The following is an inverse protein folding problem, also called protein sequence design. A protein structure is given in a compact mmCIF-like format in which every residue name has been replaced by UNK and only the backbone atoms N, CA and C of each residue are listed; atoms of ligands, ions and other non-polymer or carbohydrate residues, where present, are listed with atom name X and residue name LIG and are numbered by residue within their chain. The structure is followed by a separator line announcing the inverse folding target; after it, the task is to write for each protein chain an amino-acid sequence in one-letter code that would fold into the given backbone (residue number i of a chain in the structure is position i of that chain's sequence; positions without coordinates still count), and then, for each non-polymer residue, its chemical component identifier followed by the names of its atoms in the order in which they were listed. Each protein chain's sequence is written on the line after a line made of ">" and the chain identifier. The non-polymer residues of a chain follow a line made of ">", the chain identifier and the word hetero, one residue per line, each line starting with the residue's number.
data_IF_367263687729
#
_entry.id   IF_367263687729
#
_cell.length_a   1.000
_cell.length_b   1.000
_cell.length_c   1.000
_cell.angle_alpha   90.00
_cell.angle_beta   90.00
_cell.angle_gamma   90.00
#
_symmetry.space_group_name_H-M   'P 1'
#
loop_
_entity.id
_entity.type
_entity.pdbx_description
1 polymer ?
#
# COMPACT_ATOMS: atom_id res chain seq x y z
N UNK A 1 0.63 9.80 -69.39
CA UNK A 1 -0.42 9.07 -68.54
C UNK A 1 0.07 7.80 -67.75
N UNK A 2 1.19 6.77 -68.02
CA UNK A 2 1.42 5.60 -67.26
C UNK A 2 2.55 6.24 -66.23
N UNK A 3 3.56 7.30 -66.58
CA UNK A 3 4.37 7.54 -65.25
C UNK A 3 3.70 8.68 -64.63
N UNK A 4 2.61 8.95 -64.08
CA UNK A 4 1.98 9.71 -63.23
C UNK A 4 1.37 8.10 -62.27
N UNK A 5 0.46 7.18 -63.02
CA UNK A 5 0.09 6.12 -62.27
C UNK A 5 1.52 5.33 -60.95
N UNK A 6 2.62 5.41 -61.86
CA UNK A 6 4.09 4.68 -61.82
C UNK A 6 4.56 5.75 -60.24
N UNK A 7 4.47 6.77 -60.09
CA UNK A 7 4.35 7.93 -59.13
C UNK A 7 3.52 7.68 -57.94
N UNK A 8 2.19 7.95 -58.62
CA UNK A 8 1.43 7.41 -57.10
C UNK A 8 1.54 6.26 -56.56
N UNK A 9 1.95 4.93 -57.51
CA UNK A 9 1.82 3.86 -56.68
C UNK A 9 3.01 3.58 -56.15
N UNK A 10 4.62 4.66 -56.37
CA UNK A 10 5.01 4.15 -55.75
C UNK A 10 5.55 5.30 -53.98
N UNK A 11 4.74 6.34 -54.04
CA UNK A 11 4.75 7.47 -52.77
C UNK A 11 3.61 6.32 -51.94
N UNK A 12 2.37 6.29 -52.67
CA UNK A 12 1.87 5.21 -51.69
C UNK A 12 2.57 4.11 -50.79
N UNK A 13 3.09 3.41 -51.94
CA UNK A 13 3.90 1.81 -51.05
C UNK A 13 5.16 2.31 -50.26
N UNK A 14 5.40 3.45 -50.86
CA UNK A 14 6.59 4.27 -49.72
C UNK A 14 6.01 4.77 -48.32
N UNK A 15 4.60 5.05 -48.17
CA UNK A 15 3.86 5.40 -47.00
C UNK A 15 3.71 4.23 -46.49
N UNK A 16 2.75 3.20 -47.32
CA UNK A 16 2.38 1.73 -46.30
C UNK A 16 4.00 1.15 -45.76
N UNK A 17 4.98 1.25 -46.33
CA UNK A 17 6.40 0.45 -45.84
C UNK A 17 6.47 1.52 -44.60
N UNK A 18 6.82 2.82 -44.33
CA UNK A 18 7.38 3.52 -43.68
C UNK A 18 5.92 3.90 -42.35
N UNK A 19 4.52 3.18 -42.22
CA UNK A 19 3.65 3.16 -41.52
C UNK A 19 3.85 1.86 -40.48
N UNK A 20 4.51 0.55 -41.70
CA UNK A 20 4.27 -0.63 -41.08
C UNK A 20 5.56 -0.97 -40.28
N UNK A 21 7.40 0.06 -40.69
CA UNK A 21 7.95 0.45 -39.76
C UNK A 21 7.63 0.89 -38.65
N UNK A 22 6.81 1.93 -38.61
CA UNK A 22 6.74 2.77 -37.39
C UNK A 22 5.55 2.29 -36.75
N UNK A 23 4.81 0.78 -37.23
CA UNK A 23 4.10 0.16 -36.26
C UNK A 23 4.61 -0.69 -35.52
N UNK A 24 6.09 -1.50 -36.21
CA UNK A 24 6.36 -3.01 -35.73
C UNK A 24 7.64 -1.79 -34.94
N UNK A 25 7.98 -1.43 -34.95
CA UNK A 25 8.96 -0.11 -34.01
C UNK A 25 7.82 0.05 -32.33
N UNK A 26 7.17 0.83 -32.67
CA UNK A 26 6.03 0.94 -31.61
C UNK A 26 5.65 -0.28 -31.03
N UNK A 27 5.36 -1.71 -31.48
CA UNK A 27 5.27 -2.90 -30.89
C UNK A 27 6.13 -3.40 -29.90
N UNK A 28 7.77 -2.94 -30.64
CA UNK A 28 8.48 -3.51 -30.14
C UNK A 28 8.71 -2.70 -28.97
N UNK A 29 8.55 -1.71 -28.46
CA UNK A 29 9.14 -0.44 -27.28
C UNK A 29 8.00 -1.09 -26.70
N UNK A 30 6.61 -0.62 -26.82
CA UNK A 30 5.61 -1.40 -25.88
C UNK A 30 5.87 -2.45 -25.07
N UNK A 31 6.25 -3.87 -26.18
CA UNK A 31 6.60 -4.72 -25.09
C UNK A 31 7.94 -4.56 -23.85
N UNK A 32 9.00 -3.82 -24.70
CA UNK A 32 9.66 -3.54 -23.33
C UNK A 32 9.37 -2.61 -22.07
N UNK A 33 8.42 -1.72 -22.19
CA UNK A 33 7.45 -1.43 -20.77
C UNK A 33 6.99 -2.32 -20.14
N UNK A 34 6.01 -3.04 -20.64
CA UNK A 34 5.14 -4.18 -20.14
C UNK A 34 6.20 -4.85 -19.38
N UNK A 35 7.44 -5.57 -19.58
CA UNK A 35 8.32 -6.52 -19.44
C UNK A 35 9.28 -5.70 -17.98
N UNK A 36 9.45 -4.59 -18.12
CA UNK A 36 9.60 -3.74 -16.78
C UNK A 36 8.61 -3.74 -16.02
N UNK A 37 7.44 -3.06 -16.34
CA UNK A 37 6.59 -3.21 -15.12
C UNK A 37 6.26 -4.18 -14.53
N UNK A 38 5.89 -5.85 -15.15
CA UNK A 38 6.08 -7.11 -15.01
C UNK A 38 7.10 -7.33 -14.03
N UNK A 39 8.41 -7.07 -14.20
CA UNK A 39 9.60 -7.28 -13.35
C UNK A 39 9.75 -7.01 -12.38
N UNK A 40 9.18 -5.47 -12.23
CA UNK A 40 9.45 -4.78 -10.78
C UNK A 40 8.04 -5.06 -9.89
N UNK A 41 6.70 -5.32 -10.60
CA UNK A 41 5.82 -6.07 -9.59
C UNK A 41 6.14 -7.83 -8.93
N UNK A 42 6.96 -8.20 -10.09
CA UNK A 42 7.25 -9.66 -9.70
C UNK A 42 8.34 -9.49 -8.50
N UNK A 43 9.33 -8.44 -8.85
CA UNK A 43 10.25 -8.30 -7.79
C UNK A 43 9.97 -8.09 -6.62
N UNK A 44 8.75 -6.40 -6.75
CA UNK A 44 8.22 -6.14 -5.20
C UNK A 44 7.43 -7.30 -4.65
N UNK A 45 6.20 -8.26 -5.64
CA UNK A 45 5.79 -9.82 -5.05
C UNK A 45 6.97 -10.15 -4.09
N UNK A 46 8.28 -10.53 -4.68
CA UNK A 46 9.05 -11.23 -4.20
C UNK A 46 9.58 -10.90 -2.56
N UNK A 47 9.60 -9.45 -2.78
CA UNK A 47 10.77 -8.85 -1.80
C UNK A 47 9.00 -9.17 -0.58
N UNK A 48 8.26 -8.31 -0.88
CA UNK A 48 6.91 -8.62 0.05
C UNK A 48 6.61 -10.15 0.71
N UNK A 49 6.50 -11.50 -0.37
CA UNK A 49 6.46 -12.52 0.32
C UNK A 49 7.79 -13.11 0.93
N UNK A 50 9.35 -12.04 0.72
CA UNK A 50 10.30 -12.97 1.83
C UNK A 50 10.38 -12.29 2.87
N UNK A 51 9.69 -10.61 3.11
CA UNK A 51 8.92 -9.87 4.10
C UNK A 51 8.43 -10.88 5.05
N UNK A 52 7.03 -11.52 4.21
CA UNK A 52 6.03 -12.04 5.08
C UNK A 52 7.02 -13.27 5.20
N UNK A 53 7.36 -13.85 4.72
CA UNK A 53 8.14 -15.03 5.20
C UNK A 53 9.18 -15.24 6.65
N UNK A 54 9.60 -13.96 6.85
CA UNK A 54 10.55 -13.64 7.58
C UNK A 54 10.09 -13.55 9.40
N UNK A 55 8.79 -12.52 8.79
CA UNK A 55 8.25 -11.75 9.99
C UNK A 55 6.64 -12.56 10.50
N UNK A 56 6.32 -13.83 9.37
CA UNK A 56 4.85 -14.42 9.84
C UNK A 56 4.33 -13.11 9.55
N UNK A 57 3.94 -12.16 9.19
CA UNK A 57 2.73 -11.20 9.12
C UNK A 57 1.95 -11.58 7.73
N UNK A 58 1.36 -11.72 7.90
CA UNK A 58 -0.24 -11.68 6.62
C UNK A 58 -0.16 -10.67 6.65
N UNK A 59 0.77 -10.00 5.68
CA UNK A 59 0.38 -8.31 5.33
C UNK A 59 -0.98 -7.97 4.69
N UNK A 60 -1.92 -9.20 3.76
CA UNK A 60 -3.19 -8.46 3.44
C UNK A 60 -3.99 -8.86 4.32
N UNK A 61 -3.90 -9.34 5.80
CA UNK A 61 -4.74 -9.08 6.93
C UNK A 61 -4.68 -8.29 7.45
N UNK A 62 -3.40 -8.04 7.60
CA UNK A 62 -3.14 -6.63 8.47
C UNK A 62 -3.56 -5.30 7.36
N UNK A 63 -3.81 -5.18 5.96
CA UNK A 63 -4.07 -4.08 5.41
C UNK A 63 -5.96 -4.40 5.43
N UNK A 64 -6.41 -5.37 5.49
CA UNK A 64 -7.30 -5.48 5.50
C UNK A 64 -8.19 -5.07 6.55
N UNK A 65 -7.78 -5.28 7.94
CA UNK A 65 -7.48 -5.08 8.98
C UNK A 65 -8.02 -3.53 9.03
N UNK A 66 -6.74 -2.79 8.91
CA UNK A 66 -6.62 -1.59 8.48
C UNK A 66 -8.05 -0.70 8.22
N UNK A 67 -7.81 -1.50 6.81
CA UNK A 67 -9.72 -0.58 5.96
C UNK A 67 -10.73 -1.02 6.65
N UNK A 68 -10.80 -2.33 7.59
CA UNK A 68 -12.08 -2.49 8.08
C UNK A 68 -12.40 -1.26 9.02
N UNK A 69 -11.53 -1.56 9.52
CA UNK A 69 -11.27 -0.71 11.11
C UNK A 69 -11.59 0.52 10.88
N UNK A 70 -10.78 1.49 9.80
CA UNK A 70 -11.17 2.52 9.72
C UNK A 70 -12.57 3.48 9.27
N UNK A 71 -13.23 2.62 8.24
CA UNK A 71 -14.37 2.76 8.09
C UNK A 71 -15.45 2.66 8.52
N UNK A 72 -15.18 1.65 9.78
CA UNK A 72 -16.17 1.26 10.65
C UNK A 72 -16.85 2.19 11.51
N UNK A 73 -18.08 2.25 11.36
CA UNK A 73 -18.54 3.67 12.07
C UNK A 73 -18.75 3.55 13.57
N UNK A 74 -18.68 2.06 14.05
CA UNK A 74 -18.82 1.98 15.52
C UNK A 74 -17.57 2.17 16.30
N UNK A 75 -16.55 1.97 14.87
CA UNK A 75 -15.14 2.37 15.66
C UNK A 75 -15.34 4.36 16.14
N UNK A 76 -15.48 5.47 14.77
CA UNK A 76 -15.74 6.34 14.79
C UNK A 76 -16.53 6.73 16.77
N UNK A 77 -17.75 6.25 16.72
CA UNK A 77 -18.52 6.57 17.68
C UNK A 77 -17.14 5.81 18.92
N UNK A 78 -16.85 5.02 18.91
CA UNK A 78 -15.68 4.92 20.10
C UNK A 78 -14.72 5.79 20.22
N UNK A 79 -14.44 6.09 19.44
CA UNK A 79 -13.34 7.66 19.69
C UNK A 79 -14.03 8.49 20.66
N UNK A 80 -15.24 9.07 19.94
CA UNK A 80 -16.19 9.89 20.57
C UNK A 80 -16.24 9.97 21.70
N UNK A 81 -16.66 8.54 21.99
CA UNK A 81 -17.23 8.54 23.52
C UNK A 81 -16.66 6.74 23.72
N UNK A 82 -15.52 6.33 24.76
CA UNK A 82 -14.85 5.39 24.31
C UNK A 82 -15.65 4.45 25.64
N UNK A 83 -16.36 3.23 24.95
CA UNK A 83 -16.67 1.76 25.89
C UNK A 83 -15.79 0.84 26.59
N UNK A 84 -15.33 0.99 27.30
CA UNK A 84 -14.74 -0.03 27.64
C UNK A 84 -15.01 -1.48 27.22
N UNK A 85 -15.96 -2.29 27.08
CA UNK A 85 -16.38 -3.18 26.80
C UNK A 85 -16.32 -2.96 25.72
N UNK A 86 -16.75 -1.95 24.65
CA UNK A 86 -16.66 -2.47 23.04
C UNK A 86 -15.26 -2.38 22.76
N UNK A 87 -14.06 -1.84 23.44
CA UNK A 87 -12.87 -2.36 22.92
C UNK A 87 -12.37 -3.25 23.42
N UNK A 88 -12.68 -4.06 24.16
CA UNK A 88 -12.39 -5.73 25.03
C UNK A 88 -13.16 -6.37 23.68
N UNK A 89 -14.34 -6.24 23.34
CA UNK A 89 -15.34 -7.56 22.46
C UNK A 89 -14.67 -7.33 21.09
N UNK A 90 -13.90 -5.85 20.72
CA UNK A 90 -13.61 -5.70 19.46
C UNK A 90 -12.64 -5.75 19.07
N UNK A 91 -11.92 -5.05 19.60
CA UNK A 91 -10.31 -4.29 19.58
C UNK A 91 -9.34 -5.33 20.15
N UNK A 92 -9.79 -5.89 21.16
CA UNK A 92 -8.30 -6.98 21.78
C UNK A 92 -8.82 -8.33 21.04
N UNK A 93 -10.14 -8.76 21.05
CA UNK A 93 -10.27 -9.79 20.07
C UNK A 93 -9.56 -9.96 18.64
N UNK A 94 -9.25 -8.50 18.03
CA UNK A 94 -8.89 -8.57 17.01
C UNK A 94 -7.65 -8.33 16.33
N UNK A 95 -7.08 -7.28 17.37
CA UNK A 95 -5.57 -7.65 17.70
C UNK A 95 -4.72 -9.14 17.77
N UNK A 96 -5.38 -10.16 18.30
CA UNK A 96 -5.22 -11.46 18.64
C UNK A 96 -4.78 -12.09 17.18
N UNK A 97 -6.19 -11.64 16.52
CA UNK A 97 -6.26 -12.69 15.16
C UNK A 97 -5.19 -11.98 14.11
N UNK A 98 -4.53 -10.90 14.22
CA UNK A 98 -4.31 -10.23 13.02
C UNK A 98 -2.40 -10.54 13.19
N UNK A 99 -2.04 -10.61 14.69
CA UNK A 99 -0.61 -10.86 14.92
C UNK A 99 -0.14 -9.90 14.79
N UNK A 100 -0.11 -9.04 15.53
CA UNK A 100 0.41 -7.55 15.56
C UNK A 100 0.98 -7.29 16.77
N UNK A 101 2.02 -6.68 16.68
CA UNK A 101 2.77 -6.70 18.13
C UNK A 101 2.26 -4.99 18.63
N UNK A 102 1.62 -4.52 18.42
CA UNK A 102 0.69 -3.30 18.36
C UNK A 102 -0.45 -2.86 17.97
N UNK A 103 -1.48 -1.93 18.85
CA UNK A 103 -2.35 -1.23 18.15
C UNK A 103 -2.94 0.32 18.99
N UNK A 104 -2.81 1.36 18.04
CA UNK A 104 -3.36 2.22 18.70
C UNK A 104 -4.37 2.80 17.76
N UNK A 105 -5.17 3.32 18.43
CA UNK A 105 -6.42 3.96 18.10
C UNK A 105 -6.65 5.54 18.51
N UNK A 106 -6.61 6.50 17.40
CA UNK A 106 -6.40 7.85 17.33
C UNK A 106 -7.68 9.19 17.47
N UNK A 107 -7.39 9.61 18.55
CA UNK A 107 -8.72 11.01 18.16
C UNK A 107 -8.16 11.81 16.73
N UNK A 108 -9.14 13.07 16.66
CA UNK A 108 -8.79 13.76 15.26
C UNK A 108 -7.37 14.65 16.03
N UNK A 109 -7.51 14.41 16.99
CA UNK A 109 -5.71 15.42 17.88
C UNK A 109 -4.86 14.54 17.72
N UNK A 110 -4.81 13.57 17.38
CA UNK A 110 -3.61 12.10 17.09
C UNK A 110 -3.37 12.16 18.77
N UNK A 111 -4.34 11.95 19.62
CA UNK A 111 -4.07 11.58 21.00
C UNK A 111 -4.51 10.14 20.89
N UNK A 112 -3.75 8.95 21.82
CA UNK A 112 -4.25 7.92 21.87
C UNK A 112 -5.80 7.41 22.63
N UNK A 113 -6.45 7.20 22.25
CA UNK A 113 -8.08 6.64 22.75
C UNK A 113 -7.27 5.83 23.38
N UNK A 114 -6.87 4.59 22.40
CA UNK A 114 -7.21 3.11 22.74
C UNK A 114 -5.52 2.46 22.31
N UNK A 115 -4.70 1.55 23.30
CA UNK A 115 -3.49 1.38 22.91
C UNK A 115 -3.50 -0.17 23.68
N UNK A 116 -2.97 -1.40 22.76
CA UNK A 116 -2.65 -2.73 23.30
C UNK A 116 -1.85 -2.86 22.29
N UNK A 117 -0.68 -3.25 23.05
CA UNK A 117 1.08 -4.29 22.69
C UNK A 117 0.86 -5.30 23.77
N UNK A 118 1.48 -6.23 22.43
CA UNK A 118 1.59 -7.75 22.91
C UNK A 118 2.89 -7.60 23.88
N UNK A 119 2.01 -8.40 24.80
CA UNK A 119 2.82 -8.91 25.91
C UNK A 119 4.36 -9.41 25.99
N UNK A 120 5.38 -8.64 26.69
CA UNK A 120 6.73 -9.02 26.79
C UNK A 120 7.12 -8.24 26.05
N UNK A 121 6.84 -7.54 24.84
CA UNK A 121 7.20 -6.41 24.33
C UNK A 121 7.43 -5.22 25.04
N UNK A 122 8.69 -4.46 25.11
CA UNK A 122 9.06 -3.06 25.78
C UNK A 122 7.98 -1.91 24.64
N UNK A 123 7.34 -1.98 24.25
CA UNK A 123 7.14 -0.86 23.82
C UNK A 123 5.95 -0.44 24.47
N UNK A 124 6.23 1.01 24.45
CA UNK A 124 5.21 2.06 25.16
C UNK A 124 3.73 1.82 24.76
N UNK A 125 3.03 2.63 25.49
CA UNK A 125 1.78 2.51 24.89
C UNK A 125 1.54 3.69 24.41
N UNK A 126 2.73 5.12 24.53
CA UNK A 126 3.31 6.10 23.30
C UNK A 126 3.16 5.19 21.93
N UNK A 127 2.91 6.36 21.23
CA UNK A 127 3.16 6.21 19.90
C UNK A 127 4.14 5.52 19.19
N UNK A 128 4.49 4.70 18.17
CA UNK A 128 5.78 4.08 17.81
C UNK A 128 6.31 5.25 16.92
N UNK A 129 5.81 6.31 16.35
CA UNK A 129 6.44 7.51 15.97
C UNK A 129 5.95 8.58 16.08
N UNK A 130 6.59 10.11 16.12
CA UNK A 130 6.08 10.86 16.35
C UNK A 130 4.44 11.64 15.54
N UNK A 131 3.59 11.96 16.33
CA UNK A 131 2.46 12.52 16.09
C UNK A 131 2.10 13.14 14.87
N UNK A 132 3.73 14.27 14.88
CA UNK A 132 3.76 15.08 13.15
C UNK A 132 4.15 14.09 12.04
N UNK A 133 4.68 13.25 11.80
CA UNK A 133 5.08 12.19 10.88
C UNK A 133 4.08 11.44 10.51
N UNK A 134 3.15 11.08 11.48
CA UNK A 134 2.01 10.30 11.38
C UNK A 134 1.21 11.46 10.47
N UNK A 135 0.86 12.63 11.14
CA UNK A 135 -0.11 13.57 10.62
C UNK A 135 0.05 13.94 9.18
N UNK A 136 1.44 13.72 8.54
CA UNK A 136 1.96 14.16 7.52
C UNK A 136 1.67 12.79 6.28
N UNK A 137 1.73 11.87 6.72
CA UNK A 137 1.36 10.79 6.39
C UNK A 137 -0.20 10.65 5.72
N UNK A 138 -0.66 10.65 7.17
CA UNK A 138 -2.57 10.47 6.31
C UNK A 138 -3.16 11.83 6.09
N UNK A 139 -2.43 12.80 6.41
CA UNK A 139 -2.45 13.76 5.37
C UNK A 139 -2.27 13.86 3.96
N UNK A 140 -1.60 13.57 3.07
CA UNK A 140 -1.11 12.43 1.37
C UNK A 140 -1.58 11.80 1.53
N UNK A 141 -2.19 10.78 1.98
CA UNK A 141 -3.43 9.47 1.82
C UNK A 141 -4.02 9.12 2.87
N UNK A 142 -5.51 8.75 2.82
CA UNK A 142 -5.89 7.87 3.86
C UNK A 142 -5.62 6.95 4.41
N UNK A 143 -4.81 5.84 3.34
CA UNK A 143 -4.29 4.79 3.95
C UNK A 143 -2.67 4.53 3.80
N UNK A 144 -1.77 4.76 4.91
CA UNK A 144 -0.72 4.93 5.10
C UNK A 144 0.25 3.72 5.37
N UNK A 145 1.02 3.49 5.05
CA UNK A 145 2.38 2.16 5.37
C UNK A 145 3.35 2.73 5.30
N UNK A 146 4.41 2.69 6.22
CA UNK A 146 5.97 3.45 6.76
C UNK A 146 6.72 2.37 7.63
N UNK A 147 8.07 2.81 7.54
CA UNK A 147 8.61 1.81 8.58
C UNK A 147 9.40 2.99 9.66
N UNK A 148 9.58 2.56 11.14
CA UNK A 148 9.77 3.79 11.56
C UNK A 148 11.30 2.83 12.55
N UNK A 149 11.91 3.63 13.35
CA UNK A 149 13.31 2.67 14.28
C UNK A 149 12.20 3.15 15.15
N UNK A 150 12.35 1.82 16.32
CA UNK A 150 11.19 2.04 17.52
C UNK A 150 12.52 1.49 18.51
N UNK A 151 12.68 1.67 19.74
CA UNK A 151 13.30 0.84 20.77
C UNK A 151 13.46 -0.67 20.70
N UNK A 152 12.89 -1.32 19.73
CA UNK A 152 12.75 -2.71 19.61
C UNK A 152 13.29 -2.94 18.36
N UNK A 153 13.93 -2.03 17.48
CA UNK A 153 13.92 -2.33 16.02
C UNK A 153 13.28 -1.63 15.37
N UNK A 154 13.64 -1.89 13.59
CA UNK A 154 12.69 -1.28 12.63
C UNK A 154 11.24 -1.60 12.79
N UNK A 155 10.46 -1.31 12.99
CA UNK A 155 8.62 -1.08 12.59
C UNK A 155 7.98 -1.14 11.92
N UNK A 156 7.04 -2.21 10.67
CA UNK A 156 6.00 -1.34 10.20
C UNK A 156 4.99 -0.87 10.58
N UNK A 157 4.79 0.25 10.16
CA UNK A 157 3.74 1.02 10.64
C UNK A 157 2.31 1.14 9.68
N UNK A 158 1.18 0.76 9.81
CA UNK A 158 0.32 1.02 8.95
C UNK A 158 -1.39 1.63 9.76
N UNK A 159 -1.40 2.58 8.94
CA UNK A 159 -2.63 3.22 9.51
C UNK A 159 -3.43 3.75 8.73
N UNK A 160 -4.67 4.02 9.06
CA UNK A 160 -5.92 4.89 8.05
C UNK A 160 -6.84 5.47 8.92
#
# INVERSE_FOLDING_TARGET
>A
MRSVRLRIALLTGGLAALFALGAAGYRKLEGQRINVLVRRSAEQSLAAADIERLTGIDRAKFANFIVDYTWWDELANYVIRPDAKWAVDNLDTSFDAVKTDGIWVLDKSLRVVYAKVKPGLRLSRDLPAPSEAIRDRLQRKPFTVFWANTNLGLAEIRGG
#
